data_IF_915813086951
#
_entry.id   IF_915813086951
#
_cell.length_a   1.000
_cell.length_b   1.000
_cell.length_c   1.000
_cell.angle_alpha   90.00
_cell.angle_beta   90.00
_cell.angle_gamma   90.00
#
_symmetry.space_group_name_H-M   'P 1'
#
loop_
_entity.id
_entity.type
_entity.pdbx_description
1 polymer ?
#
# COMPACT_ATOMS: atom_id res chain seq x y z
N UNK A 1 -2.37 -8.17 -8.16
CA UNK A 1 -2.20 -6.59 -7.21
C UNK A 1 -3.08 -6.11 -6.23
N UNK A 2 -4.39 -6.71 -6.56
CA UNK A 2 -5.40 -6.12 -5.23
C UNK A 2 -5.75 -7.12 -4.60
N UNK A 3 -4.75 -8.26 -3.60
CA UNK A 3 -4.59 -8.27 -2.57
C UNK A 3 -4.88 -7.39 -1.34
N UNK A 4 -4.91 -7.35 -0.42
CA UNK A 4 -5.08 -6.67 0.80
C UNK A 4 -3.55 -6.77 1.15
N UNK A 5 -3.40 -7.88 1.36
CA UNK A 5 -1.63 -8.53 2.28
C UNK A 5 -0.49 -7.59 1.60
N UNK A 6 -0.05 -7.47 0.83
CA UNK A 6 0.85 -6.74 0.18
C UNK A 6 1.06 -5.57 0.75
N UNK A 7 0.00 -4.44 0.49
CA UNK A 7 0.06 -3.04 1.09
C UNK A 7 0.40 -3.24 2.85
N UNK A 8 -0.68 -4.07 3.38
CA UNK A 8 0.30 -4.32 4.76
C UNK A 8 1.93 -4.56 4.85
N UNK A 9 2.33 -5.41 3.92
CA UNK A 9 3.46 -5.62 4.02
C UNK A 9 4.45 -4.93 3.62
N UNK A 10 4.34 -4.09 2.82
CA UNK A 10 5.04 -2.32 2.33
C UNK A 10 5.14 -1.27 3.79
N UNK A 11 3.93 -1.38 4.14
CA UNK A 11 3.26 -0.29 5.01
C UNK A 11 3.82 -0.19 6.34
N UNK A 12 4.04 -1.83 6.82
CA UNK A 12 4.44 -2.31 8.45
C UNK A 12 5.90 -2.66 7.87
N UNK A 13 6.34 -2.47 6.85
CA UNK A 13 7.83 -2.30 6.69
C UNK A 13 8.02 -3.87 7.05
N UNK A 14 7.87 -4.76 6.70
CA UNK A 14 7.98 -6.39 6.55
C UNK A 14 9.17 -7.21 6.56
N UNK A 15 9.26 -8.06 6.90
CA UNK A 15 10.82 -8.95 6.88
C UNK A 15 9.86 -10.22 6.35
N UNK A 16 10.01 -10.67 5.20
CA UNK A 16 9.68 -11.56 4.30
C UNK A 16 10.70 -12.47 4.31
N UNK A 17 10.65 -13.64 5.42
CA UNK A 17 11.69 -14.96 5.65
C UNK A 17 11.21 -16.32 4.38
N UNK A 18 12.16 -16.26 3.44
CA UNK A 18 12.37 -18.14 3.41
C UNK A 18 13.04 -18.83 3.57
N UNK A 19 13.08 -20.26 3.16
CA UNK A 19 14.22 -21.38 3.81
C UNK A 19 15.09 -21.22 3.01
N UNK A 20 15.55 -19.98 2.19
CA UNK A 20 17.28 -19.54 1.77
C UNK A 20 17.74 -18.39 2.06
N UNK A 21 16.98 -17.13 2.13
CA UNK A 21 16.94 -15.89 2.75
C UNK A 21 16.47 -15.09 3.12
N UNK A 22 16.34 -13.91 3.83
CA UNK A 22 15.23 -12.54 4.30
C UNK A 22 15.13 -11.82 3.40
N UNK A 23 14.04 -11.28 2.67
CA UNK A 23 14.11 -10.40 1.64
C UNK A 23 12.79 -9.10 2.12
N UNK A 24 13.30 -8.27 2.70
CA UNK A 24 12.11 -6.93 3.12
C UNK A 24 11.69 -6.41 2.17
N UNK A 25 10.35 -6.08 2.57
CA UNK A 25 9.24 -5.83 1.57
C UNK A 25 9.51 -4.97 0.70
N UNK A 26 10.07 -3.81 0.96
CA UNK A 26 10.40 -3.19 -0.61
C UNK A 26 10.85 -3.74 -1.61
N UNK A 27 11.94 -4.99 -1.92
CA UNK A 27 12.49 -5.48 -2.53
C UNK A 27 11.30 -6.85 -2.93
N UNK A 28 10.41 -7.45 -2.06
CA UNK A 28 9.90 -8.73 -2.46
C UNK A 28 8.83 -8.46 -3.55
N UNK A 29 8.28 -7.19 -3.74
CA UNK A 29 7.12 -6.93 -4.95
C UNK A 29 7.84 -6.40 -5.65
N UNK A 30 7.91 -7.29 -7.03
CA UNK A 30 8.58 -7.04 -8.23
C UNK A 30 7.91 -6.53 -9.71
N UNK A 31 6.29 -6.73 -9.26
CA UNK A 31 6.01 -6.48 -10.66
C UNK A 31 4.08 -7.12 -10.29
N UNK A 32 3.34 -6.82 -11.47
CA UNK A 32 2.18 -7.69 -11.22
C UNK A 32 2.26 -8.77 -11.47
N UNK A 33 1.52 -9.82 -10.18
CA UNK A 33 1.71 -11.15 -9.95
C UNK A 33 3.34 -11.81 -9.69
N UNK A 34 4.54 -10.98 -9.78
CA UNK A 34 5.71 -11.16 -9.63
C UNK A 34 6.21 -10.40 -7.90
N UNK A 35 7.08 -11.45 -7.85
CA UNK A 35 8.17 -11.17 -6.63
C UNK A 35 9.46 -11.69 -6.75
N UNK A 36 10.39 -11.71 -5.75
CA UNK A 36 11.73 -12.06 -5.64
C UNK A 36 12.04 -13.25 -5.56
N UNK A 37 11.04 -13.86 -4.95
CA UNK A 37 11.10 -15.33 -5.06
C UNK A 37 11.85 -16.24 -6.32
N UNK A 38 12.52 -17.15 -6.00
CA UNK A 38 13.39 -17.70 -7.01
C UNK A 38 12.55 -19.39 -7.30
N UNK A 39 12.77 -20.16 -8.20
CA UNK A 39 12.14 -21.17 -8.11
C UNK A 39 12.61 -22.26 -6.65
N UNK A 40 11.84 -23.07 -6.34
CA UNK A 40 11.88 -23.86 -4.79
C UNK A 40 12.22 -23.42 -3.96
N UNK A 41 11.52 -21.66 -3.95
CA UNK A 41 11.52 -21.00 -2.81
C UNK A 41 11.08 -21.13 -2.09
N UNK A 42 10.39 -21.15 -1.02
CA UNK A 42 9.20 -20.97 -0.09
C UNK A 42 9.58 -20.37 1.12
N UNK A 43 8.41 -19.23 1.47
CA UNK A 43 8.06 -18.34 2.50
C UNK A 43 7.68 -18.67 3.73
N UNK A 44 8.69 -18.82 4.89
CA UNK A 44 8.65 -19.70 6.00
C UNK A 44 8.15 -18.82 7.01
N UNK A 45 7.73 -17.65 7.18
CA UNK A 45 7.38 -16.50 8.22
C UNK A 45 7.28 -15.21 7.38
N UNK A 46 6.34 -14.24 8.05
CA UNK A 46 7.16 -13.02 7.53
C UNK A 46 6.95 -11.95 9.22
N UNK A 47 7.29 -11.43 9.33
CA UNK A 47 7.86 -10.59 10.84
C UNK A 47 7.67 -9.15 10.21
N UNK A 48 6.81 -8.53 11.30
CA UNK A 48 6.44 -7.04 11.44
C UNK A 48 7.14 -6.30 12.46
N UNK A 49 7.60 -4.82 12.04
CA UNK A 49 7.77 -4.32 13.00
C UNK A 49 6.82 -3.92 13.64
N UNK A 50 6.02 -3.79 15.08
CA UNK A 50 5.16 -3.30 15.62
C UNK A 50 4.96 -1.45 15.16
N UNK A 51 3.98 -1.21 14.48
CA UNK A 51 3.55 0.42 14.48
C UNK A 51 3.37 0.82 15.46
N UNK A 52 3.16 1.94 15.99
CA UNK A 52 2.47 2.81 17.28
C UNK A 52 1.16 3.51 16.55
N UNK A 53 0.11 3.19 15.38
CA UNK A 53 -0.78 3.40 14.78
C UNK A 53 -0.64 2.89 13.81
N UNK A 54 -1.56 2.72 13.17
CA UNK A 54 -2.16 1.64 11.79
C UNK A 54 -3.34 1.52 11.49
N UNK A 55 -3.52 1.42 9.96
CA UNK A 55 -5.09 0.96 9.76
C UNK A 55 -4.92 0.90 8.02
N UNK A 56 -6.12 0.04 7.74
CA UNK A 56 -6.24 0.28 6.51
C UNK A 56 -7.88 0.51 5.62
N UNK A 57 -7.80 0.99 4.77
CA UNK A 57 -8.92 1.65 4.30
C UNK A 57 -8.71 1.10 2.84
N UNK A 58 -10.09 0.09 2.89
CA UNK A 58 -10.19 -0.01 1.02
C UNK A 58 -11.85 0.74 0.38
N UNK A 59 -11.60 0.84 -0.63
CA UNK A 59 -13.11 1.00 -1.69
C UNK A 59 -12.67 -0.61 -2.49
N UNK A 60 -13.90 -1.44 -2.22
CA UNK A 60 -14.30 -2.49 -3.46
C UNK A 60 -14.80 -2.88 -3.87
N UNK A 61 -13.88 -4.04 -4.84
CA UNK A 61 -15.72 -3.98 -6.31
C UNK A 61 -16.12 -4.57 -5.56
N UNK A 62 -17.50 -4.41 -5.99
CA UNK A 62 -18.32 -4.78 -5.37
C UNK A 62 -18.74 -6.10 -4.90
N UNK A 63 -18.33 -6.93 -6.50
CA UNK A 63 -19.07 -8.24 -6.32
C UNK A 63 -17.53 -8.87 -5.93
N UNK A 64 -16.47 -8.55 -6.24
CA UNK A 64 -15.32 -9.99 -6.06
C UNK A 64 -15.24 -9.03 -4.28
N UNK A 65 -15.29 -7.69 -4.15
CA UNK A 65 -15.02 -7.57 -2.57
C UNK A 65 -13.21 -7.53 -2.67
N UNK A 66 -12.33 -7.82 -3.94
CA UNK A 66 -10.95 -7.09 -3.84
C UNK A 66 -10.95 -5.51 -3.97
N UNK A 67 -9.83 -4.62 -3.48
CA UNK A 67 -9.66 -3.94 -3.58
C UNK A 67 -9.68 -2.71 -5.28
N UNK A 68 -10.35 -1.89 -5.88
CA UNK A 68 -9.93 -1.06 -6.61
C UNK A 68 -9.09 -0.36 -6.27
N UNK A 69 -9.44 0.39 -4.89
CA UNK A 69 -8.25 1.31 -4.35
C UNK A 69 -8.10 0.74 -2.67
N UNK A 70 -7.15 0.44 -2.21
CA UNK A 70 -6.18 0.02 -0.86
C UNK A 70 -5.34 0.75 -0.16
N UNK A 71 -5.61 1.02 1.09
CA UNK A 71 -4.24 2.06 1.22
C UNK A 71 -4.18 1.62 2.53
N UNK A 72 -2.99 1.18 3.03
CA UNK A 72 -2.29 1.15 3.82
C UNK A 72 -1.67 2.04 4.89
N UNK A 73 -1.53 2.81 6.04
CA UNK A 73 -0.67 3.73 6.36
C UNK A 73 -0.28 3.23 7.86
N UNK A 74 0.97 3.22 7.81
CA UNK A 74 1.47 2.88 9.67
C UNK A 74 2.88 4.17 9.72
N UNK A 75 2.57 4.37 10.77
CA UNK A 75 3.27 5.29 11.88
C UNK A 75 4.16 4.44 12.60
N UNK A 76 5.47 4.93 13.06
CA UNK A 76 6.98 3.95 13.79
C UNK A 76 7.33 5.59 14.20
N UNK A 77 7.07 6.11 15.27
CA UNK A 77 7.30 7.02 15.78
C UNK A 77 7.37 8.50 15.10
N UNK A 78 8.35 8.72 14.35
CA UNK A 78 7.97 9.95 13.16
C UNK A 78 8.39 9.50 11.68
N UNK A 79 8.58 8.49 11.43
CA UNK A 79 8.32 7.49 10.14
C UNK A 79 7.05 7.05 9.97
N UNK A 80 6.16 7.58 8.52
CA UNK A 80 5.04 6.98 7.97
C UNK A 80 5.76 6.44 6.58
N UNK A 81 4.44 5.44 7.06
CA UNK A 81 4.67 4.91 5.17
C UNK A 81 3.25 4.46 5.22
N UNK A 82 3.12 4.66 3.68
CA UNK A 82 2.03 4.07 3.12
C UNK A 82 1.94 3.63 2.05
N UNK A 83 1.14 2.76 1.96
CA UNK A 83 1.04 1.46 0.65
C UNK A 83 0.36 1.31 0.04
N UNK A 84 -0.11 1.84 -1.46
CA UNK A 84 -1.40 1.46 -2.05
C UNK A 84 -1.35 0.06 -2.76
N UNK A 85 -2.51 -0.23 -2.60
CA UNK A 85 -2.94 -2.21 -3.71
C UNK A 85 -3.95 -2.00 -4.20
N UNK A 86 -4.43 -2.02 -5.58
CA UNK A 86 -5.44 -2.49 -6.44
C UNK A 86 -5.22 -1.29 -7.41
N UNK A 87 -4.57 -0.32 -7.39
CA UNK A 87 -4.43 0.63 -8.47
C UNK A 87 -3.24 0.81 -9.30
N UNK A 88 -2.18 0.14 -8.77
CA UNK A 88 -1.13 0.54 -9.64
C UNK A 88 -0.82 -0.64 -10.94
N UNK A 89 -0.39 0.08 -12.17
CA UNK A 89 -0.58 -0.63 -13.02
C UNK A 89 0.75 -2.12 -12.88
N UNK A 90 1.83 -1.78 -12.17
CA UNK A 90 2.68 -2.51 -11.69
C UNK A 90 2.55 -2.79 -9.95
N UNK A 91 1.37 -3.36 -9.76
CA UNK A 91 1.31 -3.72 -8.20
C UNK A 91 1.18 -2.77 -7.28
N UNK A 92 1.51 -3.37 -6.04
CA UNK A 92 1.57 -2.64 -4.81
C UNK A 92 2.47 -1.67 -5.02
N UNK A 93 2.43 -0.28 -4.53
CA UNK A 93 3.51 0.37 -4.24
C UNK A 93 3.36 1.42 -3.15
N UNK A 94 4.30 2.47 -2.43
CA UNK A 94 4.43 3.32 -1.76
C UNK A 94 4.21 5.00 -2.32
N UNK A 95 3.16 5.38 -2.08
CA UNK A 95 2.96 6.69 -2.75
C UNK A 95 3.72 7.96 -1.72
N UNK A 96 5.16 8.76 -2.39
CA UNK A 96 5.84 9.33 -1.46
C UNK A 96 5.74 10.44 -1.55
N UNK A 97 4.43 10.82 -2.19
CA UNK A 97 3.81 12.22 -1.93
C UNK A 97 2.80 12.22 -1.28
N UNK A 98 2.37 11.30 -0.61
CA UNK A 98 1.53 11.18 0.92
C UNK A 98 2.63 11.16 2.10
N UNK A 99 3.20 9.97 1.78
CA UNK A 99 4.27 9.88 2.85
C UNK A 99 5.13 11.52 3.75
N UNK A 100 5.46 12.13 2.31
CA UNK A 100 6.19 13.01 2.68
C UNK A 100 5.15 14.39 3.38
N UNK A 101 3.85 14.36 2.79
CA UNK A 101 2.71 15.13 3.54
C UNK A 101 1.97 14.51 5.09
N UNK A 102 2.50 13.43 5.35
CA UNK A 102 1.80 12.68 6.65
C UNK A 102 3.01 12.75 7.25
N UNK A 103 4.27 12.87 7.20
CA UNK A 103 5.52 12.82 7.46
C UNK A 103 5.17 14.66 8.29
N UNK A 104 5.06 15.42 7.67
CA UNK A 104 4.95 16.60 8.18
C UNK A 104 3.65 16.85 8.99
N UNK A 105 2.74 16.08 8.93
CA UNK A 105 1.65 16.02 10.15
C UNK A 105 0.93 14.61 9.87
N UNK A 106 0.57 13.97 10.93
CA UNK A 106 -0.11 12.75 10.53
C UNK A 106 -1.38 13.30 10.71
N UNK A 107 -2.39 13.92 9.73
CA UNK A 107 -3.96 13.87 10.02
C UNK A 107 -3.97 13.89 8.21
N UNK A 108 -5.65 14.03 8.29
CA UNK A 108 -6.44 14.26 6.93
C UNK A 108 -6.21 14.70 6.10
N UNK A 109 -5.59 16.16 7.15
CA UNK A 109 -5.87 18.12 6.54
C UNK A 109 -4.45 17.89 5.40
N UNK A 110 -3.16 17.09 5.93
CA UNK A 110 -2.37 17.63 5.44
C UNK A 110 -2.07 16.45 3.65
N UNK A 111 -3.40 15.98 3.43
CA UNK A 111 -3.38 15.53 2.18
C UNK A 111 -4.70 16.30 1.26
N UNK A 112 -5.05 17.70 1.57
CA UNK A 112 -5.49 18.74 0.88
C UNK A 112 -5.00 18.87 -0.08
N UNK A 113 -4.17 19.05 0.01
CA UNK A 113 -3.16 19.47 -1.74
C UNK A 113 -2.53 18.53 -2.12
N UNK A 114 -2.79 17.57 -1.61
CA UNK A 114 -2.12 16.53 -2.41
C UNK A 114 -2.54 15.67 -3.48
N UNK A 115 -1.69 15.79 -4.80
CA UNK A 115 -2.56 15.06 -5.91
C UNK A 115 -1.81 13.51 -6.40
N UNK A 116 -1.76 12.68 -6.76
CA UNK A 116 -1.09 11.72 -7.18
C UNK A 116 -1.70 11.75 -8.82
N UNK A 117 -0.90 11.31 -9.12
CA UNK A 117 -0.34 10.67 -10.88
C UNK A 117 -1.23 9.67 -11.31
N UNK A 118 -2.02 10.10 -12.32
CA UNK A 118 -2.64 8.12 -13.30
C UNK A 118 -1.84 7.76 -13.62
N UNK A 119 -0.80 8.40 -14.35
CA UNK A 119 0.27 7.77 -15.24
C UNK A 119 0.60 6.23 -15.24
N UNK A 120 0.98 6.26 -13.99
CA UNK A 120 1.32 4.53 -13.37
C UNK A 120 0.06 3.72 -12.81
N UNK A 121 -1.48 3.87 -13.04
CA UNK A 121 -2.37 3.74 -12.58
C UNK A 121 -3.49 2.61 -13.56
N UNK A 122 -3.70 1.65 -13.14
CA UNK A 122 -4.55 1.13 -13.76
C UNK A 122 -5.71 1.58 -14.18
N UNK A 123 -5.67 1.59 -15.81
CA UNK A 123 -7.31 1.88 -15.93
C UNK A 123 -8.18 0.50 -17.21
N UNK A 124 -9.39 0.48 -16.57
CA UNK A 124 -10.36 -0.79 -16.70
C UNK A 124 -11.79 -0.34 -16.68
N UNK A 125 -12.66 -1.19 -16.90
CA UNK A 125 -14.25 -1.34 -16.85
C UNK A 125 -14.68 -1.05 -15.56
N UNK A 126 -13.74 -1.02 -14.70
CA UNK A 126 -14.24 -0.55 -13.41
C UNK A 126 -14.09 0.20 -12.34
N UNK A 127 -12.47 0.87 -12.86
CA UNK A 127 -12.36 2.83 -12.46
C UNK A 127 -10.63 2.96 -13.71
N UNK A 128 -11.52 4.04 -14.04
CA UNK A 128 -10.02 4.93 -14.57
C UNK A 128 -8.81 5.61 -14.12
N UNK A 129 -8.08 5.61 -14.37
CA UNK A 129 -6.75 6.09 -13.91
C UNK A 129 -6.95 6.90 -12.59
N UNK A 130 -7.55 7.99 -13.29
CA UNK A 130 -7.55 9.73 -12.68
C UNK A 130 -8.74 9.10 -11.78
N UNK A 131 -9.84 8.13 -11.34
CA UNK A 131 -10.55 7.97 -10.25
C UNK A 131 -10.14 7.46 -9.30
N UNK A 132 -8.90 6.48 -9.67
CA UNK A 132 -8.09 5.95 -9.03
C UNK A 132 -7.07 6.68 -8.44
N UNK A 133 -6.68 7.76 -8.32
CA UNK A 133 -5.88 8.47 -8.21
C UNK A 133 -6.67 9.40 -7.26
N UNK A 134 -7.52 9.79 -7.43
CA UNK A 134 -8.58 10.62 -6.23
C UNK A 134 -9.25 9.50 -5.43
N UNK A 135 -9.07 7.81 -5.39
CA UNK A 135 -9.60 7.04 -4.93
C UNK A 135 -8.49 7.57 -3.49
N UNK A 136 -7.43 7.38 -4.12
CA UNK A 136 -5.96 6.73 -3.28
C UNK A 136 -5.57 8.06 -2.33
N UNK A 137 -6.25 9.30 -2.66
CA UNK A 137 -6.54 10.12 -1.50
C UNK A 137 -7.96 10.08 -0.61
N UNK A 138 -8.53 9.50 -1.21
CA UNK A 138 -10.04 9.46 0.01
C UNK A 138 -9.26 8.20 0.82
N UNK A 139 -9.04 7.36 0.31
CA UNK A 139 -8.69 5.94 0.97
C UNK A 139 -7.53 6.77 2.11
N UNK A 140 -6.64 7.51 1.81
CA UNK A 140 -5.51 7.62 2.83
C UNK A 140 -6.05 8.26 3.40
N UNK A 141 -6.81 9.47 3.64
CA UNK A 141 -7.48 10.36 4.63
C UNK A 141 -8.17 9.66 5.71
N UNK A 142 -9.20 8.57 5.12
CA UNK A 142 -9.61 7.50 6.12
C UNK A 142 -9.31 6.49 6.94
N UNK A 143 -7.85 6.57 5.93
CA UNK A 143 -6.86 5.21 7.08
C UNK A 143 -6.18 6.03 7.74
N UNK A 144 -6.03 7.45 7.84
CA UNK A 144 -5.17 8.37 8.96
C UNK A 144 -6.47 8.54 10.03
N UNK A 145 -7.72 8.86 9.56
CA UNK A 145 -8.53 9.05 10.47
C UNK A 145 -8.88 7.94 11.27
N UNK A 146 -8.55 6.54 10.72
CA UNK A 146 -9.41 5.03 11.73
C UNK A 146 -7.93 4.65 11.94
N UNK A 147 -6.67 5.05 11.76
CA UNK A 147 -5.33 4.66 12.69
C UNK A 147 -5.22 4.76 14.10
N UNK A 148 -5.07 3.87 14.55
CA UNK A 148 -4.78 3.38 16.53
C UNK A 148 -3.79 2.53 16.67
#
# INVERSE_FOLDING_TARGET
PAADYPAACLALNATITTNRRKIVADDFFTGMFETALEENELITSVSFPKPDKAAYMKFPNPASRYAIVGVFVALFGTDVRVAVTGAGDNGVFRPTEIENALSSSFTASALDDTTISPDDLLSDIHAQSDYRASLIITMAKRAVAAAS
#
